data_IF_180372847081
#
_entry.id   IF_180372847081
#
_cell.length_a   1.000
_cell.length_b   1.000
_cell.length_c   1.000
_cell.angle_alpha   90.00
_cell.angle_beta   90.00
_cell.angle_gamma   90.00
#
_symmetry.space_group_name_H-M   'P 1'
#
loop_
_entity.id
_entity.type
_entity.pdbx_description
1 polymer ?
#
# COMPACT_ATOMS: atom_id res chain seq x y z
N UNK A 1 3.99 -19.13 -17.85
CA UNK A 1 3.08 -19.76 -17.32
C UNK A 1 3.41 -18.89 -15.16
N UNK A 2 2.42 -18.38 -14.59
CA UNK A 2 2.65 -18.56 -13.48
C UNK A 2 1.08 -19.18 -12.48
N UNK A 3 1.05 -19.27 -11.31
CA UNK A 3 0.07 -19.73 -10.67
C UNK A 3 -1.02 -19.04 -10.29
N UNK A 4 -0.79 -17.53 -10.36
CA UNK A 4 -2.21 -16.70 -9.94
C UNK A 4 -3.07 -17.49 -10.88
N UNK A 5 -5.15 -17.43 -10.52
CA UNK A 5 -5.72 -18.19 -11.01
C UNK A 5 -6.87 -17.15 -12.15
N UNK A 6 -6.70 -15.43 -12.22
CA UNK A 6 -6.72 -14.25 -13.10
C UNK A 6 -6.29 -14.58 -14.07
N UNK A 7 -5.10 -14.48 -14.21
CA UNK A 7 -4.28 -14.64 -15.24
C UNK A 7 -4.22 -15.92 -15.98
N UNK A 8 -4.13 -17.14 -15.19
CA UNK A 8 -3.96 -18.26 -15.56
C UNK A 8 -5.38 -19.15 -16.07
N UNK A 9 -6.57 -18.56 -15.74
CA UNK A 9 -8.02 -19.33 -16.55
C UNK A 9 -7.88 -18.70 -18.04
N UNK A 10 -7.36 -18.11 -18.89
CA UNK A 10 -7.25 -17.30 -19.69
C UNK A 10 -6.72 -17.92 -20.56
N UNK A 11 -5.84 -18.87 -20.40
CA UNK A 11 -4.69 -19.84 -21.57
C UNK A 11 -4.95 -20.87 -22.01
N UNK A 12 -5.41 -21.18 -22.77
CA UNK A 12 -5.91 -22.22 -23.76
C UNK A 12 -4.73 -23.70 -23.31
N UNK A 13 -5.14 -24.44 -22.79
CA UNK A 13 -4.31 -25.81 -22.60
C UNK A 13 -4.26 -26.88 -23.80
N UNK A 14 -5.23 -26.43 -24.43
CA UNK A 14 -5.32 -27.17 -26.04
C UNK A 14 -3.86 -26.68 -27.43
N UNK A 15 -3.60 -25.92 -27.01
CA UNK A 15 -3.03 -25.19 -27.77
C UNK A 15 -1.32 -25.87 -28.27
N UNK A 16 -1.01 -26.04 -29.47
CA UNK A 16 -0.12 -26.98 -29.63
C UNK A 16 1.29 -26.02 -30.48
N UNK A 17 0.90 -24.63 -30.75
CA UNK A 17 1.75 -23.81 -31.62
C UNK A 17 2.42 -23.08 -31.05
N UNK A 18 3.02 -23.28 -29.62
CA UNK A 18 3.09 -22.88 -28.46
C UNK A 18 4.20 -24.03 -27.42
N UNK A 19 5.24 -23.11 -26.79
CA UNK A 19 6.12 -23.61 -25.81
C UNK A 19 6.03 -23.28 -24.63
N UNK A 20 5.04 -24.40 -23.60
CA UNK A 20 4.57 -23.83 -22.29
C UNK A 20 5.81 -23.63 -21.54
N UNK A 21 6.44 -22.81 -20.67
CA UNK A 21 7.31 -22.52 -19.72
C UNK A 21 6.62 -22.39 -18.69
N UNK A 22 7.30 -22.96 -17.43
CA UNK A 22 6.34 -23.36 -16.08
C UNK A 22 7.75 -22.99 -15.32
N UNK A 23 7.35 -22.45 -13.71
CA UNK A 23 8.24 -22.57 -12.46
C UNK A 23 8.37 -23.55 -11.36
N UNK A 24 9.50 -24.10 -10.95
CA UNK A 24 9.45 -24.41 -9.63
C UNK A 24 8.56 -25.93 -9.96
N UNK A 25 7.32 -25.74 -8.42
CA UNK A 25 6.87 -27.35 -8.60
C UNK A 25 5.61 -26.54 -9.08
N UNK A 26 5.36 -25.58 -9.89
CA UNK A 26 4.01 -25.55 -10.73
C UNK A 26 3.34 -26.81 -11.49
N UNK A 27 3.83 -27.03 -12.03
CA UNK A 27 3.63 -28.38 -12.95
C UNK A 27 3.66 -29.52 -12.05
N UNK A 28 3.93 -29.58 -10.94
CA UNK A 28 3.55 -30.93 -10.06
C UNK A 28 2.09 -30.46 -9.28
N UNK A 29 1.59 -29.03 -9.32
CA UNK A 29 0.33 -28.93 -9.12
C UNK A 29 -0.84 -29.84 -9.24
N UNK A 30 -1.58 -30.20 -8.07
CA UNK A 30 -2.73 -31.01 -8.40
C UNK A 30 -4.16 -30.02 -7.71
N UNK A 31 -5.46 -30.37 -8.53
CA UNK A 31 -6.62 -30.28 -8.15
C UNK A 31 -7.03 -30.58 -7.05
N UNK A 32 -7.89 -30.57 -6.01
CA UNK A 32 -8.72 -31.35 -4.96
C UNK A 32 -8.90 -32.59 -5.50
N UNK A 33 -9.46 -32.96 -6.18
CA UNK A 33 -9.45 -34.41 -6.83
C UNK A 33 -8.26 -35.29 -7.22
N UNK A 34 -6.95 -34.31 -7.44
CA UNK A 34 -5.64 -35.19 -7.54
C UNK A 34 -5.33 -35.09 -9.03
N UNK A 35 -6.03 -34.80 -10.36
CA UNK A 35 -5.84 -34.35 -11.27
C UNK A 35 -4.67 -33.50 -11.56
N UNK A 36 -3.46 -33.50 -12.41
CA UNK A 36 -2.69 -32.16 -12.29
C UNK A 36 -3.69 -30.89 -13.01
N UNK A 37 -3.07 -29.96 -12.41
CA UNK A 37 -3.32 -28.75 -12.74
C UNK A 37 -3.49 -28.08 -14.19
N UNK A 38 -2.36 -28.51 -14.31
CA UNK A 38 -1.48 -27.91 -16.01
C UNK A 38 -1.16 -29.18 -16.44
N UNK A 39 -2.02 -29.56 -17.52
CA UNK A 39 -1.84 -30.57 -18.33
C UNK A 39 -0.06 -30.86 -19.40
N UNK A 40 0.43 -29.65 -19.12
CA UNK A 40 1.03 -29.81 -20.08
C UNK A 40 1.84 -28.47 -19.51
N UNK A 41 3.68 -29.26 -20.02
CA UNK A 41 5.05 -28.27 -19.66
C UNK A 41 5.65 -28.66 -20.46
N UNK A 42 6.26 -27.96 -20.96
CA UNK A 42 7.59 -27.83 -22.35
C UNK A 42 9.13 -27.84 -21.46
N UNK A 43 8.45 -27.04 -20.84
CA UNK A 43 10.28 -26.08 -20.02
C UNK A 43 9.49 -25.99 -18.70
N UNK A 44 10.73 -26.29 -17.39
CA UNK A 44 10.62 -25.84 -16.10
C UNK A 44 11.59 -25.01 -15.77
N UNK A 45 12.01 -24.04 -15.00
CA UNK A 45 12.90 -23.56 -14.76
C UNK A 45 12.64 -23.44 -12.83
N UNK A 46 13.87 -24.41 -12.35
CA UNK A 46 14.02 -24.56 -10.60
C UNK A 46 15.97 -24.02 -10.84
N UNK A 47 15.33 -22.52 -10.14
CA UNK A 47 16.26 -21.79 -10.33
C UNK A 47 16.78 -21.73 -9.06
N UNK A 48 16.21 -22.17 -7.22
CA UNK A 48 16.51 -21.80 -6.53
C UNK A 48 18.04 -22.68 -6.00
N UNK A 49 18.81 -22.54 -5.32
CA UNK A 49 19.82 -23.60 -4.52
C UNK A 49 19.29 -24.90 -4.43
N UNK A 50 20.13 -25.86 -4.83
CA UNK A 50 19.93 -27.33 -4.27
C UNK A 50 19.23 -27.49 -3.16
N UNK A 51 19.78 -26.92 -2.06
CA UNK A 51 19.15 -27.22 -0.72
C UNK A 51 17.80 -26.81 -1.08
N UNK A 52 17.10 -26.15 -1.35
CA UNK A 52 15.66 -26.01 -1.31
C UNK A 52 15.00 -27.20 -1.84
N UNK A 53 15.25 -27.07 -3.39
CA UNK A 53 14.47 -28.03 -4.16
C UNK A 53 14.73 -29.31 -3.63
N UNK A 54 15.77 -29.60 -3.08
CA UNK A 54 15.92 -30.94 -2.28
C UNK A 54 15.45 -31.24 -1.06
N UNK A 55 14.97 -30.32 -0.43
CA UNK A 55 14.34 -30.07 1.06
C UNK A 55 13.44 -31.45 1.30
N UNK A 56 13.77 -32.32 2.18
CA UNK A 56 12.92 -33.01 2.31
C UNK A 56 11.10 -32.21 3.08
N UNK A 57 11.39 -31.43 3.45
CA UNK A 57 10.23 -30.74 4.29
C UNK A 57 9.89 -29.84 3.35
N UNK A 58 10.15 -29.71 1.90
CA UNK A 58 9.31 -28.68 0.84
C UNK A 58 7.85 -28.31 1.45
N UNK A 59 7.45 -26.93 1.45
CA UNK A 59 6.47 -26.82 1.96
C UNK A 59 5.45 -27.29 1.01
N UNK A 60 5.43 -26.62 -0.21
CA UNK A 60 5.19 -26.73 -1.11
C UNK A 60 4.65 -27.57 -2.19
N UNK A 61 5.62 -28.79 -1.95
CA UNK A 61 5.43 -29.81 -2.84
C UNK A 61 6.48 -30.95 -2.40
N UNK A 62 6.08 -32.03 -1.28
CA UNK A 62 7.15 -32.89 -0.51
C UNK A 62 7.76 -34.28 -1.59
N UNK A 63 7.00 -34.20 -2.51
CA UNK A 63 7.25 -35.16 -3.42
C UNK A 63 8.21 -34.37 -4.84
N UNK A 64 8.23 -33.28 -5.17
CA UNK A 64 9.04 -32.60 -6.08
C UNK A 64 10.13 -32.97 -6.09
N UNK A 65 11.49 -33.30 -5.40
CA UNK A 65 12.79 -34.01 -5.44
C UNK A 65 12.62 -35.34 -6.53
N UNK A 66 11.62 -36.00 -5.73
CA UNK A 66 11.12 -37.54 -6.45
C UNK A 66 10.82 -37.47 -7.77
N UNK A 67 9.91 -35.75 -8.00
CA UNK A 67 9.41 -35.76 -9.49
C UNK A 67 10.57 -35.33 -10.51
N UNK A 68 11.55 -34.56 -9.51
CA UNK A 68 12.91 -34.40 -10.60
C UNK A 68 13.11 -35.22 -11.00
N UNK A 69 13.63 -36.03 -9.81
CA UNK A 69 14.74 -37.06 -10.55
C UNK A 69 14.38 -38.47 -11.33
N UNK A 70 12.53 -38.47 -11.42
CA UNK A 70 12.20 -39.18 -12.01
C UNK A 70 12.00 -39.84 -13.41
N UNK A 71 12.79 -39.00 -14.05
CA UNK A 71 13.59 -39.11 -15.47
C UNK A 71 11.93 -38.76 -16.64
N UNK A 72 10.90 -38.83 -16.05
CA UNK A 72 9.83 -37.91 -16.92
C UNK A 72 9.50 -36.38 -16.54
N UNK A 73 10.19 -35.68 -16.52
CA UNK A 73 9.99 -34.01 -16.24
C UNK A 73 9.95 -33.71 -17.72
N UNK A 74 9.55 -32.63 -17.96
CA UNK A 74 10.30 -31.55 -19.16
C UNK A 74 11.63 -31.74 -19.45
N UNK A 75 12.50 -30.54 -19.79
CA UNK A 75 13.20 -29.86 -19.95
C UNK A 75 13.33 -29.06 -18.15
N UNK A 76 14.24 -29.41 -17.81
CA UNK A 76 14.62 -28.33 -16.22
C UNK A 76 15.61 -27.76 -16.59
N UNK A 77 15.28 -26.11 -16.87
CA UNK A 77 16.82 -25.19 -16.09
C UNK A 77 16.94 -24.82 -15.14
N UNK A 78 18.28 -25.31 -14.44
CA UNK A 78 18.97 -25.25 -13.23
C UNK A 78 19.79 -24.63 -13.27
N UNK A 79 20.68 -24.04 -11.91
CA UNK A 79 21.81 -23.16 -11.91
C UNK A 79 23.57 -23.50 -12.62
N UNK A 80 22.98 -25.52 -12.05
CA UNK A 80 23.83 -26.25 -12.84
C UNK A 80 23.43 -27.33 -13.15
N UNK A 81 23.82 -28.33 -14.11
CA UNK A 81 23.47 -29.48 -14.46
C UNK A 81 23.39 -30.58 -13.52
N UNK A 82 22.68 -31.59 -12.95
CA UNK A 82 22.85 -32.10 -11.90
C UNK A 82 22.60 -33.33 -12.34
N UNK A 83 23.33 -34.71 -11.79
CA UNK A 83 23.38 -35.99 -12.56
C UNK A 83 22.10 -37.11 -11.98
N UNK A 84 21.60 -36.40 -10.89
CA UNK A 84 20.55 -37.04 -10.38
C UNK A 84 19.18 -36.67 -10.93
N UNK A 85 18.97 -35.58 -11.54
CA UNK A 85 18.67 -34.92 -12.39
C UNK A 85 18.44 -35.18 -13.69
N UNK A 86 17.91 -35.94 -14.35
CA UNK A 86 18.52 -36.15 -16.17
C UNK A 86 17.89 -35.51 -16.90
N UNK A 87 16.89 -34.52 -16.68
CA UNK A 87 16.70 -33.42 -18.05
C UNK A 87 17.17 -32.23 -17.05
N UNK A 88 17.64 -31.63 -16.32
CA UNK A 88 18.55 -30.34 -16.00
C UNK A 88 19.54 -30.03 -17.16
N UNK A 89 19.32 -29.67 -17.24
CA UNK A 89 20.23 -28.24 -17.93
C UNK A 89 20.86 -27.30 -17.32
N UNK A 90 22.20 -26.60 -17.35
CA UNK A 90 22.42 -25.81 -16.87
C UNK A 90 21.72 -24.45 -17.36
N UNK A 91 21.53 -23.35 -16.81
CA UNK A 91 20.88 -22.67 -17.35
C UNK A 91 22.21 -21.54 -17.97
N UNK A 92 22.03 -20.92 -19.46
CA UNK A 92 22.93 -20.64 -19.84
C UNK A 92 23.05 -18.94 -18.81
N UNK A 93 23.19 -18.57 -18.01
CA UNK A 93 23.62 -16.80 -17.53
C UNK A 93 24.69 -16.64 -18.43
N UNK A 94 25.56 -16.74 -18.18
CA UNK A 94 26.95 -16.00 -18.46
C UNK A 94 26.24 -15.54 -20.39
N UNK A 95 25.90 -16.65 -21.23
CA UNK A 95 24.92 -15.93 -22.48
C UNK A 95 24.00 -15.09 -22.38
N UNK A 96 23.07 -15.49 -21.89
CA UNK A 96 21.94 -14.42 -21.39
C UNK A 96 22.73 -12.95 -20.26
N UNK A 97 23.57 -12.81 -19.96
CA UNK A 97 24.50 -11.89 -19.46
C UNK A 97 24.78 -11.02 -20.21
N UNK A 98 25.54 -11.88 -21.71
CA UNK A 98 25.88 -11.10 -22.69
C UNK A 98 25.20 -9.97 -23.47
N UNK A 99 23.40 -10.75 -23.36
CA UNK A 99 22.85 -8.89 -23.97
C UNK A 99 22.95 -7.93 -23.93
N UNK A 100 23.41 -7.94 -22.38
CA UNK A 100 23.52 -6.47 -21.49
C UNK A 100 24.94 -5.78 -21.10
N UNK A 101 26.28 -6.67 -22.17
CA UNK A 101 27.36 -6.92 -21.60
C UNK A 101 27.86 -5.05 -22.53
N UNK A 102 27.49 -4.32 -23.06
CA UNK A 102 27.56 -3.08 -23.09
C UNK A 102 27.16 -2.10 -22.64
N UNK A 103 25.96 -2.16 -21.59
CA UNK A 103 25.57 -1.33 -20.55
C UNK A 103 26.10 -1.11 -19.40
N UNK A 104 26.90 0.48 -19.60
CA UNK A 104 27.88 1.03 -18.40
C UNK A 104 26.33 1.48 -17.82
N UNK A 105 26.68 1.07 -16.19
CA UNK A 105 26.05 1.04 -15.18
C UNK A 105 26.88 1.54 -14.07
N UNK A 106 26.69 3.31 -13.77
CA UNK A 106 27.53 3.71 -12.73
C UNK A 106 26.51 3.60 -11.57
N UNK A 107 26.83 3.21 -10.38
CA UNK A 107 25.99 3.90 -9.17
C UNK A 107 26.92 4.13 -8.11
N UNK A 108 26.45 5.22 -7.67
CA UNK A 108 27.61 6.16 -6.29
C UNK A 108 28.54 6.56 -6.48
N UNK A 109 29.01 6.72 -7.70
CA UNK A 109 30.54 6.78 -8.83
C UNK A 109 31.31 5.28 -8.95
N UNK A 110 30.33 4.63 -8.57
CA UNK A 110 31.00 3.14 -8.85
C UNK A 110 31.15 2.33 -10.13
N UNK A 111 31.48 1.82 -10.90
CA UNK A 111 30.87 1.16 -12.07
C UNK A 111 30.57 -0.08 -11.59
N UNK A 112 29.40 -0.81 -12.34
CA UNK A 112 28.75 -2.04 -12.04
C UNK A 112 28.22 -2.93 -13.43
N UNK A 113 28.77 -4.23 -13.15
CA UNK A 113 27.82 -5.42 -14.15
C UNK A 113 26.36 -4.94 -14.22
N UNK A 114 25.80 -4.80 -15.06
CA UNK A 114 24.29 -4.97 -15.33
C UNK A 114 23.99 -6.09 -15.45
N UNK A 115 23.59 -6.39 -14.27
CA UNK A 115 22.90 -8.09 -13.77
C UNK A 115 21.47 -8.56 -13.12
N UNK A 116 20.81 -7.96 -14.13
CA UNK A 116 19.04 -7.25 -13.49
C UNK A 116 18.33 -8.80 -13.79
N UNK A 117 18.48 -9.70 -12.39
CA UNK A 117 17.63 -10.86 -12.51
C UNK A 117 17.06 -10.67 -10.90
N UNK A 118 15.99 -10.59 -10.61
CA UNK A 118 14.83 -10.58 -9.54
C UNK A 118 13.90 -11.45 -8.92
N UNK A 119 13.85 -12.27 -10.18
CA UNK A 119 12.64 -13.14 -10.65
C UNK A 119 13.22 -14.77 -11.33
N UNK A 120 12.39 -15.73 -10.88
CA UNK A 120 12.42 -16.73 -12.42
C UNK A 120 11.70 -16.27 -13.81
N UNK A 121 10.45 -15.60 -13.45
CA UNK A 121 10.23 -14.92 -14.59
C UNK A 121 11.22 -14.02 -15.22
N UNK A 122 12.25 -13.40 -15.07
CA UNK A 122 13.30 -12.64 -15.71
C UNK A 122 14.30 -13.60 -16.16
N UNK A 123 14.61 -14.88 -15.81
CA UNK A 123 15.43 -15.95 -16.29
C UNK A 123 14.67 -16.69 -17.97
N UNK A 124 13.25 -16.79 -17.43
CA UNK A 124 12.63 -16.69 -19.28
C UNK A 124 12.65 -15.65 -19.81
N UNK A 125 12.24 -15.16 -19.32
CA UNK A 125 12.24 -13.80 -20.64
C UNK A 125 13.44 -13.46 -21.34
N UNK A 126 14.87 -13.43 -20.83
CA UNK A 126 15.78 -13.61 -20.95
C UNK A 126 16.63 -14.61 -21.67
N UNK A 127 16.13 -15.69 -21.41
CA UNK A 127 16.26 -16.43 -22.12
C UNK A 127 15.58 -16.53 -23.70
N UNK A 128 14.75 -16.20 -23.87
CA UNK A 128 13.77 -16.25 -25.26
C UNK A 128 14.32 -15.37 -25.82
N UNK A 129 14.68 -13.67 -25.53
CA UNK A 129 15.72 -12.72 -25.52
C UNK A 129 17.37 -13.21 -26.58
N UNK A 130 17.50 -14.14 -25.69
CA UNK A 130 19.15 -14.69 -26.08
C UNK A 130 18.77 -15.74 -27.62
N UNK A 131 17.73 -16.94 -27.06
CA UNK A 131 16.99 -17.88 -28.14
C UNK A 131 16.79 -16.65 -29.45
N UNK A 132 15.95 -15.85 -29.55
CA UNK A 132 15.78 -14.84 -30.42
C UNK A 132 16.77 -14.68 -31.35
N UNK A 133 17.85 -13.67 -30.59
CA UNK A 133 19.48 -13.03 -30.97
C UNK A 133 20.22 -14.38 -32.38
N UNK A 134 20.12 -15.51 -31.63
CA UNK A 134 20.69 -16.89 -32.38
C UNK A 134 19.81 -17.32 -33.34
N UNK A 135 18.51 -16.28 -33.70
CA UNK A 135 18.28 -16.96 -35.16
C UNK A 135 16.43 -17.75 -34.64
N UNK A 136 16.33 -18.49 -33.79
CA UNK A 136 15.38 -19.25 -33.38
C UNK A 136 13.84 -18.09 -32.71
N UNK A 137 13.64 -16.88 -33.96
CA UNK A 137 12.72 -16.38 -33.44
C UNK A 137 11.02 -16.82 -32.72
N UNK A 138 11.07 -16.47 -32.00
CA UNK A 138 9.34 -16.29 -30.90
C UNK A 138 8.69 -15.02 -31.82
N UNK A 139 7.51 -15.10 -32.61
CA UNK A 139 6.80 -14.06 -32.85
C UNK A 139 6.02 -13.53 -31.78
N UNK A 140 6.13 -13.93 -30.89
CA UNK A 140 4.83 -13.61 -29.57
C UNK A 140 5.61 -14.11 -28.60
N UNK A 141 5.31 -13.20 -27.48
CA UNK A 141 5.23 -13.81 -25.84
C UNK A 141 4.36 -13.62 -25.04
N UNK A 142 3.47 -14.60 -24.21
CA UNK A 142 2.32 -14.73 -23.61
C UNK A 142 2.71 -14.77 -22.03
N UNK A 143 2.35 -14.10 -21.35
CA UNK A 143 2.42 -14.19 -19.83
C UNK A 143 0.95 -14.30 -19.00
N UNK A 144 0.80 -15.50 -18.68
CA UNK A 144 -0.95 -15.56 -18.01
C UNK A 144 -0.52 -16.35 -16.01
N UNK A 145 -0.92 -15.90 -15.53
CA UNK A 145 -0.63 -15.81 -14.21
C UNK A 145 0.08 -15.54 -13.10
N UNK A 146 1.45 -14.24 -13.58
CA UNK A 146 2.09 -13.79 -13.30
C UNK A 146 1.60 -12.05 -12.76
N UNK A 147 0.78 -11.64 -11.79
CA UNK A 147 -0.06 -10.54 -11.79
C UNK A 147 1.08 -9.42 -11.33
N UNK A 148 2.25 -9.82 -9.88
CA UNK A 148 3.03 -8.61 -9.92
C UNK A 148 2.18 -7.73 -8.44
N UNK A 149 0.55 -8.12 -8.04
CA UNK A 149 -0.14 -7.20 -7.89
C UNK A 149 0.11 -6.68 -6.11
N UNK A 150 0.89 -7.60 -5.69
CA UNK A 150 1.06 -7.21 -4.08
C UNK A 150 2.05 -6.71 -3.99
N UNK A 151 2.11 -5.62 -2.76
CA UNK A 151 3.14 -4.64 -2.55
C UNK A 151 4.47 -5.23 -1.49
N UNK A 152 4.24 -6.55 -0.64
CA UNK A 152 5.10 -7.43 0.16
C UNK A 152 6.14 -7.67 -0.52
N UNK A 153 6.38 -8.73 -1.54
CA UNK A 153 6.98 -10.00 -2.50
C UNK A 153 7.33 -9.46 -3.48
N UNK A 154 6.62 -8.85 -4.70
CA UNK A 154 6.86 -8.42 -5.73
C UNK A 154 7.43 -6.85 -6.18
N UNK A 155 7.73 -6.25 -4.86
CA UNK A 155 8.15 -4.71 -5.68
C UNK A 155 9.18 -4.59 -6.05
N UNK A 156 10.56 -5.48 -6.11
CA UNK A 156 11.43 -5.96 -5.89
C UNK A 156 11.63 -7.04 -7.45
N UNK A 157 10.62 -7.62 -7.61
CA UNK A 157 10.91 -8.90 -8.88
C UNK A 157 9.97 -8.04 -10.56
N UNK A 158 9.24 -6.56 -9.43
CA UNK A 158 8.48 -6.10 -11.01
C UNK A 158 9.72 -4.97 -11.88
N UNK A 159 10.59 -4.47 -11.62
CA UNK A 159 11.68 -4.13 -11.99
C UNK A 159 12.17 -5.08 -12.74
N UNK A 160 12.55 -6.24 -12.59
CA UNK A 160 13.52 -6.91 -13.32
C UNK A 160 12.98 -7.68 -14.10
N UNK A 161 11.40 -8.05 -14.56
CA UNK A 161 10.55 -8.43 -15.01
C UNK A 161 10.02 -7.32 -15.87
N UNK A 162 9.80 -6.04 -15.66
CA UNK A 162 9.69 -4.66 -16.57
C UNK A 162 10.96 -4.52 -17.35
N UNK A 163 11.74 -4.85 -16.93
CA UNK A 163 12.93 -4.67 -17.98
C UNK A 163 12.84 -5.71 -18.66
N UNK A 164 13.01 -6.97 -18.65
CA UNK A 164 12.83 -8.10 -19.68
C UNK A 164 11.75 -8.03 -20.41
N UNK A 165 10.73 -7.56 -20.05
CA UNK A 165 9.59 -7.59 -20.81
C UNK A 165 9.93 -6.06 -21.96
N UNK A 166 10.39 -4.80 -22.01
CA UNK A 166 10.72 -4.28 -21.99
C UNK A 166 11.95 -4.30 -23.25
N UNK A 167 13.12 -5.14 -22.96
CA UNK A 167 14.09 -5.66 -23.75
C UNK A 167 13.66 -6.46 -25.03
N UNK A 168 12.60 -7.74 -24.51
CA UNK A 168 11.72 -8.01 -25.50
C UNK A 168 11.08 -7.48 -26.64
N UNK A 169 10.14 -6.48 -26.33
CA UNK A 169 9.43 -5.44 -26.74
C UNK A 169 10.24 -4.53 -27.63
N UNK A 170 11.51 -3.95 -27.68
CA UNK A 170 12.28 -3.63 -28.32
C UNK A 170 12.81 -4.71 -29.16
N UNK A 171 13.13 -5.57 -29.10
CA UNK A 171 13.55 -6.85 -30.30
C UNK A 171 12.54 -6.84 -31.01
N UNK A 172 11.35 -6.38 -31.02
CA UNK A 172 10.01 -6.47 -32.10
C UNK A 172 9.06 -7.47 -32.03
N UNK A 173 9.28 -8.47 -30.28
CA UNK A 173 8.66 -9.24 -30.21
C UNK A 173 6.69 -9.18 -29.50
N UNK A 174 6.02 -9.66 -29.98
CA UNK A 174 4.79 -9.24 -29.56
C UNK A 174 4.32 -9.79 -28.42
N UNK A 175 4.34 -8.62 -27.35
CA UNK A 175 4.05 -9.07 -25.61
C UNK A 175 2.55 -9.08 -25.61
N UNK A 176 2.06 -10.33 -24.73
CA UNK A 176 0.52 -10.40 -24.61
C UNK A 176 0.71 -10.69 -22.97
N UNK A 177 0.31 -9.39 -22.36
CA UNK A 177 0.37 -9.63 -20.77
C UNK A 177 -1.09 -9.86 -19.87
N UNK A 178 -1.07 -10.49 -19.37
CA UNK A 178 -2.38 -11.03 -18.40
C UNK A 178 -1.94 -10.18 -17.25
N UNK A 179 -1.90 -8.82 -16.81
CA UNK A 179 -1.36 -8.22 -15.64
C UNK A 179 -1.24 -7.18 -16.30
N UNK A 180 -1.64 -5.88 -15.32
CA UNK A 180 -1.99 -4.67 -14.89
C UNK A 180 -0.56 -3.69 -14.71
N UNK A 181 0.99 -4.27 -15.67
CA UNK A 181 2.06 -3.88 -15.03
C UNK A 181 2.47 -2.36 -15.87
N UNK A 182 1.69 -2.28 -17.24
CA UNK A 182 1.34 -1.45 -18.13
C UNK A 182 0.50 -0.76 -18.20
N UNK A 183 -0.76 -0.82 -16.81
CA UNK A 183 -1.77 -0.09 -16.63
C UNK A 183 -1.62 1.45 -16.10
N UNK A 184 -0.73 1.81 -15.91
CA UNK A 184 -0.09 3.29 -14.92
C UNK A 184 -0.50 4.17 -16.03
N UNK A 185 -1.11 5.23 -15.92
CA UNK A 185 -1.25 6.59 -16.74
C UNK A 185 0.42 7.09 -17.22
N UNK A 186 0.54 7.64 -18.00
CA UNK A 186 1.49 8.26 -18.49
C UNK A 186 1.98 9.72 -17.32
N UNK A 187 3.05 9.83 -16.82
CA UNK A 187 3.24 10.73 -16.11
C UNK A 187 3.33 12.11 -16.63
N UNK A 188 2.56 12.82 -16.55
CA UNK A 188 2.66 14.18 -16.61
C UNK A 188 1.89 14.65 -17.89
N UNK A 189 0.94 13.26 -18.25
CA UNK A 189 0.26 13.21 -19.91
C UNK A 189 -0.44 12.66 -19.95
N UNK A 190 -1.24 11.73 -19.00
CA UNK A 190 -2.34 11.00 -18.15
C UNK A 190 -2.45 10.78 -16.65
N UNK A 191 -3.69 10.48 -16.27
CA UNK A 191 -3.82 10.60 -14.90
C UNK A 191 -4.06 11.63 -14.23
N UNK A 192 -3.60 13.13 -14.33
CA UNK A 192 -3.93 14.60 -13.89
C UNK A 192 -5.35 14.51 -13.91
N UNK A 193 -6.06 14.42 -12.70
CA UNK A 193 -7.87 14.85 -12.61
C UNK A 193 -7.51 16.47 -12.12
N UNK A 194 -7.92 17.47 -12.73
CA UNK A 194 -8.25 18.63 -12.27
C UNK A 194 -9.50 18.67 -10.94
N UNK A 195 -8.87 19.18 -10.18
CA UNK A 195 -9.75 19.03 -9.15
C UNK A 195 -10.32 20.73 -8.64
N UNK A 196 -11.30 21.09 -9.52
CA UNK A 196 -11.95 22.60 -9.57
C UNK A 196 -11.87 23.09 -8.29
N UNK A 197 -11.71 24.51 -8.09
CA UNK A 197 -12.29 25.41 -7.03
C UNK A 197 -13.87 25.35 -6.55
N UNK A 198 -14.36 25.47 -7.76
CA UNK A 198 -16.18 24.82 -7.56
C UNK A 198 -16.33 23.40 -7.06
N UNK A 199 -15.48 22.16 -6.82
CA UNK A 199 -15.88 21.05 -6.41
C UNK A 199 -15.30 20.90 -4.85
N UNK A 200 -14.46 22.06 -4.38
CA UNK A 200 -13.76 22.14 -3.60
C UNK A 200 -14.92 22.80 -2.38
N UNK A 201 -15.29 23.97 -2.89
CA UNK A 201 -16.16 24.85 -2.53
C UNK A 201 -17.76 24.23 -2.17
N UNK A 202 -18.11 22.94 -3.57
CA UNK A 202 -18.98 22.16 -2.80
C UNK A 202 -19.19 21.41 -1.62
N UNK A 203 -18.20 20.67 -1.67
CA UNK A 203 -17.13 20.20 -0.57
C UNK A 203 -17.40 20.67 0.65
N UNK A 204 -16.79 21.18 0.94
CA UNK A 204 -16.95 22.57 2.06
C UNK A 204 -18.28 22.42 2.26
N UNK A 205 -19.09 22.82 1.59
CA UNK A 205 -20.66 23.39 1.78
C UNK A 205 -21.09 21.74 2.40
N UNK A 206 -20.85 20.73 1.92
CA UNK A 206 -21.18 19.45 2.35
C UNK A 206 -21.04 18.81 3.59
N UNK A 207 -20.08 19.29 3.97
CA UNK A 207 -19.60 19.43 5.12
C UNK A 207 -19.49 19.68 5.81
N UNK A 208 -19.83 21.30 5.51
CA UNK A 208 -20.52 22.61 6.84
C UNK A 208 -22.11 22.07 7.01
N UNK A 209 -22.47 21.43 5.69
CA UNK A 209 -24.10 21.01 6.53
C UNK A 209 -24.12 20.05 7.34
N UNK A 210 -23.46 18.81 6.71
CA UNK A 210 -23.60 17.73 7.89
C UNK A 210 -22.79 18.08 9.22
N UNK A 211 -21.72 19.49 9.72
CA UNK A 211 -21.75 20.06 10.46
C UNK A 211 -22.60 20.53 11.58
N UNK A 212 -23.92 21.22 10.72
CA UNK A 212 -24.78 21.60 11.58
C UNK A 212 -24.32 22.66 12.40
N UNK A 213 -25.42 22.37 13.54
CA UNK A 213 -25.11 23.29 14.85
C UNK A 213 -23.82 22.85 15.70
N UNK A 214 -23.87 21.69 15.29
CA UNK A 214 -22.85 21.02 16.66
C UNK A 214 -21.32 21.54 16.85
N UNK A 215 -21.27 22.46 15.92
CA UNK A 215 -19.77 23.29 16.50
C UNK A 215 -19.63 24.77 17.30
N UNK A 216 -20.80 25.10 17.34
CA UNK A 216 -21.23 26.47 18.04
C UNK A 216 -21.62 25.20 19.57
N UNK A 217 -22.65 24.58 19.58
CA UNK A 217 -22.83 23.57 20.61
C UNK A 217 -21.94 22.71 21.53
N UNK A 218 -20.80 21.89 20.45
CA UNK A 218 -19.70 21.82 21.68
C UNK A 218 -18.40 22.49 22.42
N UNK A 219 -18.32 24.07 21.49
CA UNK A 219 -17.68 24.89 21.94
C UNK A 219 -18.38 25.64 23.52
N UNK A 220 -19.47 25.58 23.30
CA UNK A 220 -20.42 26.08 24.23
C UNK A 220 -20.34 24.94 25.63
N UNK A 221 -20.90 23.73 24.90
CA UNK A 221 -20.60 22.09 26.53
C UNK A 221 -19.78 22.05 26.71
N UNK A 222 -18.79 22.41 26.07
CA UNK A 222 -16.94 22.29 26.27
C UNK A 222 -16.92 23.29 28.37
N UNK A 223 -16.92 24.35 27.16
CA UNK A 223 -16.89 25.55 28.58
C UNK A 223 -17.70 25.44 29.56
N UNK A 224 -18.89 24.85 29.44
CA UNK A 224 -20.29 24.72 30.67
C UNK A 224 -19.82 23.59 31.50
N UNK A 225 -18.91 22.23 30.57
CA UNK A 225 -18.60 21.58 31.51
C UNK A 225 -16.88 22.00 32.31
N UNK A 226 -16.03 22.29 31.60
CA UNK A 226 -15.22 23.34 32.57
C UNK A 226 -15.60 23.96 34.00
N UNK A 227 -16.47 24.91 33.59
CA UNK A 227 -17.52 26.09 34.40
C UNK A 227 -18.24 24.71 35.68
N UNK A 228 -19.04 23.85 35.52
CA UNK A 228 -19.51 23.10 36.36
C UNK A 228 -18.93 22.40 36.82
N UNK A 229 -17.47 21.78 36.17
CA UNK A 229 -16.65 20.67 37.00
C UNK A 229 -16.30 21.18 38.38
N UNK A 230 -16.37 22.65 38.58
CA UNK A 230 -15.85 23.38 39.55
C UNK A 230 -17.26 23.05 40.63
N UNK A 231 -18.48 23.30 40.15
CA UNK A 231 -19.84 23.02 41.24
C UNK A 231 -19.78 21.56 41.10
N UNK A 232 -19.55 20.26 40.31
CA UNK A 232 -20.05 18.62 40.68
C UNK A 232 -18.73 18.57 41.39
N UNK A 233 -18.11 18.88 41.76
CA UNK A 233 -16.67 18.41 42.57
C UNK A 233 -17.08 19.47 43.94
N UNK A 234 -17.51 20.18 44.05
CA UNK A 234 -18.33 20.64 45.70
C UNK A 234 -19.31 19.27 46.28
N UNK A 235 -20.23 18.47 44.76
CA UNK A 235 -21.03 17.56 45.41
C UNK A 235 -20.78 16.30 45.29
N UNK A 236 -19.74 16.32 45.28
CA UNK A 236 -19.47 14.40 45.60
C UNK A 236 -20.00 13.61 44.44
N UNK A 237 -19.91 13.90 43.72
CA UNK A 237 -20.77 13.08 42.16
C UNK A 237 -19.81 12.46 41.22
N UNK A 238 -18.34 11.88 41.74
CA UNK A 238 -17.42 11.20 40.90
C UNK A 238 -18.23 10.76 39.95
N UNK A 239 -18.86 9.99 39.95
CA UNK A 239 -19.75 8.76 39.25
C UNK A 239 -20.34 9.54 37.51
N UNK A 240 -21.02 10.66 38.18
CA UNK A 240 -21.23 11.81 37.02
C UNK A 240 -20.62 12.44 36.26
N UNK A 241 -19.31 12.96 36.71
CA UNK A 241 -18.28 13.71 35.86
C UNK A 241 -17.60 12.71 34.71
N UNK A 242 -17.73 11.09 35.02
CA UNK A 242 -17.03 10.60 34.17
C UNK A 242 -18.07 9.98 33.27
N UNK A 243 -19.55 10.34 33.62
CA UNK A 243 -20.51 9.94 32.32
C UNK A 243 -20.38 10.97 31.37
N UNK A 244 -20.48 12.59 32.22
CA UNK A 244 -20.48 13.95 31.62
C UNK A 244 -19.18 13.88 30.46
N UNK A 245 -17.98 13.88 31.01
CA UNK A 245 -17.23 14.24 30.51
C UNK A 245 -16.92 12.65 28.84
N UNK A 246 -17.32 11.82 29.03
CA UNK A 246 -17.87 10.73 28.29
C UNK A 246 -18.53 11.09 26.88
N UNK A 247 -19.18 11.64 27.45
CA UNK A 247 -20.80 11.89 26.04
C UNK A 247 -20.14 13.30 25.53
N UNK A 248 -19.65 14.61 26.71
CA UNK A 248 -18.66 15.50 25.75
C UNK A 248 -18.13 14.90 24.56
N UNK A 249 -16.95 13.90 25.33
CA UNK A 249 -15.95 13.66 24.46
C UNK A 249 -16.59 12.71 22.78
N UNK A 250 -17.61 12.12 22.84
CA UNK A 250 -18.31 11.39 21.94
C UNK A 250 -18.82 12.33 20.65
N UNK A 251 -19.60 13.33 21.45
CA UNK A 251 -20.18 14.60 20.70
C UNK A 251 -19.10 15.85 20.19
N UNK A 252 -17.71 15.88 20.78
CA UNK A 252 -16.58 16.31 20.23
C UNK A 252 -15.98 16.06 19.03
N UNK A 253 -16.03 14.38 18.91
CA UNK A 253 -15.38 13.36 17.98
C UNK A 253 -15.77 13.58 16.55
N UNK A 254 -17.25 13.64 16.68
CA UNK A 254 -17.73 14.18 15.25
C UNK A 254 -17.67 15.53 14.87
N UNK A 255 -17.68 16.63 15.52
CA UNK A 255 -17.53 17.80 14.71
C UNK A 255 -16.85 18.20 15.01
N UNK A 256 -15.06 17.75 15.65
CA UNK A 256 -14.04 17.53 15.46
C UNK A 256 -13.21 17.14 14.51
N UNK A 257 -13.71 16.27 14.01
CA UNK A 257 -13.05 15.32 12.89
C UNK A 257 -13.98 16.23 11.52
N UNK A 258 -14.88 16.86 11.50
CA UNK A 258 -15.47 17.23 10.01
C UNK A 258 -15.23 18.52 9.60
N UNK A 259 -14.75 19.53 11.32
CA UNK A 259 -14.04 20.77 11.35
C UNK A 259 -12.87 20.55 11.07
N UNK A 260 -11.92 19.12 11.33
CA UNK A 260 -10.89 18.92 10.48
C UNK A 260 -10.60 18.59 9.02
N UNK A 261 -11.90 17.69 8.72
CA UNK A 261 -12.45 17.55 6.95
C UNK A 261 -12.14 19.34 6.34
N UNK A 262 -12.98 20.17 6.74
CA UNK A 262 -13.34 21.61 6.14
C UNK A 262 -12.31 22.34 6.03
N UNK A 263 -11.10 22.36 7.43
CA UNK A 263 -9.81 23.12 7.67
C UNK A 263 -8.86 22.52 6.40
N UNK A 264 -8.95 21.37 6.06
CA UNK A 264 -8.35 20.94 5.19
C UNK A 264 -8.63 21.04 3.41
N UNK A 265 -9.88 21.19 3.35
CA UNK A 265 -10.19 21.50 1.96
C UNK A 265 -10.21 22.91 1.84
N UNK A 266 -10.40 23.63 2.72
CA UNK A 266 -10.32 25.08 2.60
C UNK A 266 -8.74 25.29 2.45
N UNK A 267 -7.59 24.68 2.98
CA UNK A 267 -6.20 24.80 3.09
C UNK A 267 -6.33 24.15 1.09
N UNK A 268 -6.94 23.51 0.63
CA UNK A 268 -6.84 22.98 -0.97
C UNK A 268 -7.72 24.31 -1.59
N UNK A 269 -8.95 25.08 -1.29
CA UNK A 269 -9.25 26.00 -2.00
C UNK A 269 -8.25 26.70 -2.33
N UNK A 270 -7.86 27.60 -1.34
CA UNK A 270 -6.67 28.41 -1.15
C UNK A 270 -6.05 28.43 -2.63
N UNK A 271 -5.25 26.82 -2.69
CA UNK A 271 -4.35 26.96 -3.56
C UNK A 271 -4.91 26.40 -5.21
N UNK A 272 -6.07 26.01 -5.00
CA UNK A 272 -7.07 26.07 -6.09
C UNK A 272 -6.96 27.02 -7.23
N UNK A 273 -7.74 28.21 -6.07
CA UNK A 273 -7.41 29.46 -6.86
C UNK A 273 -6.31 30.41 -7.02
N UNK A 274 -5.36 30.10 -6.15
CA UNK A 274 -4.13 30.23 -6.43
C UNK A 274 -3.69 29.84 -7.82
N UNK A 275 -3.40 28.53 -8.49
CA UNK A 275 -3.33 28.48 -9.17
C UNK A 275 -3.98 28.57 -10.51
N UNK A 276 -5.21 28.41 -10.34
CA UNK A 276 -6.45 29.26 -11.58
C UNK A 276 -5.97 30.49 -11.73
N UNK A 277 -5.56 31.48 -10.38
CA UNK A 277 -5.37 32.91 -10.67
C UNK A 277 -4.15 32.69 -11.99
N UNK A 278 -3.16 31.93 -11.96
CA UNK A 278 -1.80 32.23 -12.65
C UNK A 278 -1.53 31.53 -13.67
N UNK A 279 -2.08 30.55 -13.48
CA UNK A 279 -2.61 29.53 -14.94
C UNK A 279 -3.38 28.65 -15.60
N UNK A 280 -4.63 29.74 -15.00
CA UNK A 280 -6.31 28.87 -15.59
C UNK A 280 -6.46 28.30 -14.88
N UNK A 281 -5.86 27.08 -14.60
CA UNK A 281 -6.22 26.06 -13.95
C UNK A 281 -5.67 25.49 -13.00
N UNK A 282 -6.51 24.79 -11.52
CA UNK A 282 -6.49 23.72 -10.15
C UNK A 282 -6.09 22.35 -10.96
N UNK A 283 -4.64 21.81 -10.83
CA UNK A 283 -4.17 20.56 -11.24
C UNK A 283 -3.50 20.04 -9.75
N UNK A 284 -4.24 19.33 -9.06
CA UNK A 284 -3.14 18.62 -7.84
C UNK A 284 -2.95 16.97 -8.11
N UNK A 285 -1.73 16.96 -7.80
CA UNK A 285 -1.28 15.72 -8.08
C UNK A 285 -1.30 14.75 -7.16
N UNK A 286 -1.25 13.48 -6.87
CA UNK A 286 -1.78 12.29 -6.05
C UNK A 286 -0.98 12.43 -5.07
N UNK A 287 0.31 12.86 -5.36
CA UNK A 287 1.25 13.03 -4.22
C UNK A 287 1.03 13.98 -3.29
N UNK A 288 0.96 15.07 -3.65
CA UNK A 288 0.00 16.44 -2.54
C UNK A 288 -0.51 15.72 -1.59
N UNK A 289 -1.79 14.69 -1.75
CA UNK A 289 -2.58 14.49 -0.90
C UNK A 289 -2.30 13.37 0.04
N UNK A 290 -1.21 13.27 -0.74
CA UNK A 290 -0.47 11.47 0.11
C UNK A 290 1.07 12.24 0.77
N UNK A 291 1.56 12.75 0.64
CA UNK A 291 1.96 13.45 2.06
C UNK A 291 1.59 13.98 2.20
N UNK A 292 1.18 15.06 2.42
CA UNK A 292 -0.17 15.49 3.22
C UNK A 292 -0.69 15.07 4.71
N UNK A 293 -0.99 13.64 3.84
CA UNK A 293 -1.63 11.95 4.80
C UNK A 293 -0.68 11.73 5.65
N UNK A 294 0.35 11.32 5.15
CA UNK A 294 1.97 11.07 5.99
C UNK A 294 2.29 12.17 7.07
N UNK A 295 2.36 13.58 6.61
CA UNK A 295 2.64 14.40 7.45
C UNK A 295 1.59 14.59 8.58
N UNK A 296 0.16 14.45 8.26
CA UNK A 296 -0.47 14.29 9.67
C UNK A 296 -0.45 13.25 10.35
N UNK A 297 -0.12 11.84 9.92
CA UNK A 297 -0.04 10.67 10.34
C UNK A 297 0.98 10.56 11.50
N UNK A 298 1.81 11.44 11.10
CA UNK A 298 2.99 11.83 12.02
C UNK A 298 2.65 12.74 13.22
N UNK A 299 2.05 14.12 12.87
CA UNK A 299 1.71 15.05 13.88
C UNK A 299 0.27 13.59 14.79
N UNK A 300 -0.61 13.13 14.40
CA UNK A 300 -1.60 12.52 15.10
C UNK A 300 -0.84 11.34 15.95
N UNK A 301 0.42 10.93 15.59
CA UNK A 301 0.52 9.98 16.59
C UNK A 301 1.53 10.81 17.93
N UNK A 302 2.10 12.30 17.61
CA UNK A 302 2.93 12.65 18.71
C UNK A 302 1.73 13.35 19.28
N UNK A 303 0.76 13.96 18.86
CA UNK A 303 -0.37 14.58 19.62
C UNK A 303 -0.55 13.62 20.83
N UNK A 304 -1.20 12.19 19.95
CA UNK A 304 -1.84 10.87 20.75
C UNK A 304 -0.85 10.55 21.77
N UNK A 305 0.54 10.57 21.93
CA UNK A 305 1.62 10.29 23.11
C UNK A 305 1.62 11.34 23.83
N UNK A 306 0.92 12.59 23.42
CA UNK A 306 0.89 14.04 24.61
C UNK A 306 -0.36 13.50 25.47
N UNK A 307 -1.39 13.29 24.21
CA UNK A 307 -3.07 13.31 24.94
C UNK A 307 -2.85 12.24 26.31
N UNK A 308 -2.10 10.94 25.97
CA UNK A 308 -1.79 9.70 26.79
C UNK A 308 -1.03 10.31 28.10
N UNK A 309 -0.02 11.14 28.10
CA UNK A 309 1.16 11.06 29.00
C UNK A 309 -0.03 11.96 30.22
N UNK A 310 -1.11 13.13 29.52
CA UNK A 310 -1.95 13.79 30.13
C UNK A 310 -3.05 13.19 31.34
N UNK A 311 -3.38 12.14 30.39
CA UNK A 311 -4.59 10.96 30.65
C UNK A 311 -3.78 10.50 32.07
N UNK A 312 -2.83 9.66 31.88
CA UNK A 312 -1.88 8.65 32.76
C UNK A 312 -2.13 10.45 34.16
N UNK A 313 -1.55 11.26 33.80
CA UNK A 313 -1.38 12.26 34.71
C UNK A 313 -2.86 12.83 35.86
N UNK A 314 -3.99 12.33 35.01
CA UNK A 314 -5.13 13.29 35.88
C UNK A 314 -5.61 12.36 36.77
N UNK A 315 -5.49 10.85 36.68
CA UNK A 315 -5.55 9.73 37.64
C UNK A 315 -5.71 9.85 38.90
N UNK A 316 -4.12 10.29 39.16
CA UNK A 316 -3.17 10.81 40.45
C UNK A 316 -3.96 12.07 41.24
N UNK A 317 -4.47 13.08 40.43
CA UNK A 317 -4.46 14.36 41.02
C UNK A 317 -5.99 14.41 41.42
N UNK A 318 -7.12 13.33 40.54
CA UNK A 318 -8.33 13.28 41.09
C UNK A 318 -8.34 12.15 42.20
N UNK A 319 -7.58 11.21 42.32
CA UNK A 319 -7.08 10.37 44.08
C UNK A 319 -6.78 11.58 45.07
N UNK A 320 -6.09 12.08 44.55
CA UNK A 320 -5.18 13.35 45.64
C UNK A 320 -6.19 14.61 46.17
N UNK A 321 -7.22 14.83 45.06
CA UNK A 321 -8.23 15.82 45.38
C UNK A 321 -9.59 15.02 46.06
N UNK A 322 -9.82 13.92 46.30
CA UNK A 322 -10.67 13.21 47.04
C UNK A 322 -10.19 13.08 48.36
N UNK A 323 -9.32 12.71 48.09
CA UNK A 323 -8.62 12.64 50.02
C UNK A 323 -8.29 14.00 51.02
N UNK A 324 -8.36 15.12 50.20
CA UNK A 324 -8.18 16.28 50.70
C UNK A 324 -9.44 16.99 51.53
N UNK A 325 -9.31 17.37 52.27
CA UNK A 325 -10.32 18.32 53.08
C UNK A 325 -11.27 18.71 52.38
N UNK A 326 -12.35 18.97 52.27
CA UNK A 326 -13.51 19.45 52.04
C UNK A 326 -13.47 21.07 52.43
N UNK A 327 -13.41 21.93 51.52
CA UNK A 327 -13.01 23.96 51.85
C UNK A 327 -11.82 24.20 51.94
N UNK A 328 -10.70 23.47 51.84
CA UNK A 328 -9.26 23.36 52.37
C UNK A 328 -8.46 23.96 51.25
N UNK A 329 -7.91 25.13 51.61
CA UNK A 329 -7.07 26.04 50.30
C UNK A 329 -6.03 25.08 49.63
N UNK A 330 -6.10 24.01 50.21
CA UNK A 330 -4.74 22.71 49.02
C UNK A 330 -5.45 22.17 48.37
N UNK A 331 -7.25 21.75 49.43
CA UNK A 331 -8.52 21.33 47.73
C UNK A 331 -8.28 22.15 46.99
N UNK A 332 -8.35 23.46 47.02
CA UNK A 332 -8.58 24.37 46.05
C UNK A 332 -7.43 24.12 45.48
N UNK A 333 -6.40 24.22 45.66
CA UNK A 333 -4.98 24.14 44.69
C UNK A 333 -5.13 23.15 43.70
N UNK A 334 -5.31 21.98 44.51
CA UNK A 334 -5.30 20.43 43.40
C UNK A 334 -6.68 20.50 42.73
N UNK A 335 -7.46 21.49 43.00
CA UNK A 335 -8.89 21.79 41.92
C UNK A 335 -8.84 21.96 40.77
N UNK A 336 -7.75 23.28 41.00
CA UNK A 336 -7.07 24.26 39.77
C UNK A 336 -6.32 23.39 38.90
N UNK A 337 -5.37 22.51 39.63
CA UNK A 337 -4.28 22.10 38.48
C UNK A 337 -5.12 20.83 38.20
N UNK A 338 -5.91 20.09 38.32
CA UNK A 338 -7.05 19.22 37.61
C UNK A 338 -7.47 19.79 36.64
N UNK A 339 -8.15 20.83 36.90
CA UNK A 339 -9.11 21.43 35.55
C UNK A 339 -8.01 21.84 34.92
N UNK A 340 -6.82 22.84 35.18
CA UNK A 340 -5.83 22.82 33.98
C UNK A 340 -5.92 21.97 33.31
N UNK A 341 -5.18 20.38 33.60
CA UNK A 341 -5.01 19.64 32.95
C UNK A 341 -5.96 18.98 32.32
N UNK A 342 -7.26 18.82 32.71
CA UNK A 342 -8.53 18.45 31.91
C UNK A 342 -8.44 18.84 30.47
N UNK A 343 -8.38 20.76 30.62
CA UNK A 343 -8.27 21.42 29.95
C UNK A 343 -7.54 21.18 28.76
N UNK A 344 -6.19 20.95 29.06
CA UNK A 344 -4.88 20.58 28.24
C UNK A 344 -5.59 19.03 27.59
N UNK A 345 -5.84 18.53 28.43
CA UNK A 345 -5.89 16.98 27.66
C UNK A 345 -7.35 16.97 26.72
N UNK A 346 -7.86 17.95 26.70
CA UNK A 346 -9.00 18.44 25.96
C UNK A 346 -8.88 19.06 24.57
N UNK A 347 -8.12 20.05 24.81
CA UNK A 347 -7.06 20.87 23.39
C UNK A 347 -6.42 19.34 22.86
N UNK A 348 -5.85 18.99 23.78
CA UNK A 348 -4.80 17.58 22.58
C UNK A 348 -5.94 17.00 22.05
N UNK A 349 -6.52 15.90 22.60
CA UNK A 349 -7.95 15.49 21.96
C UNK A 349 -8.39 16.00 20.74
N UNK A 350 -9.00 17.24 20.85
CA UNK A 350 -9.26 18.39 19.95
C UNK A 350 -8.36 18.67 18.76
N UNK A 351 -7.54 18.47 18.91
CA UNK A 351 -5.94 18.35 17.96
C UNK A 351 -6.17 17.27 17.06
N UNK A 352 -6.28 16.23 18.20
CA UNK A 352 -6.15 14.83 17.20
C UNK A 352 -7.18 14.62 16.40
N UNK A 353 -8.94 14.84 16.66
CA UNK A 353 -9.58 14.68 15.77
C UNK A 353 -9.96 15.86 14.60
N UNK A 354 -9.30 17.03 14.68
CA UNK A 354 -8.70 17.48 13.63
C UNK A 354 -8.05 17.28 12.48
N UNK A 355 -6.23 16.66 13.37
CA UNK A 355 -5.84 15.91 12.35
C UNK A 355 -6.34 14.64 11.94
N UNK A 356 -7.40 13.71 12.58
CA UNK A 356 -8.29 12.61 11.99
C UNK A 356 -8.56 12.98 10.50
N UNK A 357 -9.97 14.11 11.08
CA UNK A 357 -10.38 14.36 9.80
C UNK A 357 -9.72 15.21 8.48
N UNK A 358 -8.43 15.65 8.73
CA UNK A 358 -7.13 15.99 7.33
C UNK A 358 -6.82 15.00 7.00
N UNK A 359 -6.36 13.94 7.90
CA UNK A 359 -6.19 12.58 6.99
C UNK A 359 -7.42 12.32 6.72
N UNK A 360 -8.40 11.99 6.67
CA UNK A 360 -9.94 11.25 6.14
C UNK A 360 -9.95 12.24 4.81
N UNK A 361 -9.67 13.19 5.07
CA UNK A 361 -10.18 14.48 3.70
C UNK A 361 -9.24 14.32 2.64
N UNK A 362 -7.74 14.29 2.97
CA UNK A 362 -6.64 13.96 1.82
C UNK A 362 -6.98 12.08 1.35
N UNK A 363 -7.50 11.45 2.33
CA UNK A 363 -8.06 10.13 1.66
C UNK A 363 -9.09 10.12 0.99
N UNK A 364 -9.48 10.79 1.04
CA UNK A 364 -11.24 11.67 0.03
C UNK A 364 -11.15 11.52 -0.90
N UNK A 365 -9.45 12.87 -1.14
CA UNK A 365 -9.13 12.77 -2.42
C UNK A 365 -8.15 12.33 -3.23
N UNK A 366 -7.71 11.57 -2.89
CA UNK A 366 -6.90 10.21 -3.10
C UNK A 366 -7.93 9.03 -3.74
N UNK A 367 -8.61 9.17 -3.18
CA UNK A 367 -10.12 8.12 -3.91
C UNK A 367 -11.02 8.08 -4.75
N UNK A 368 -11.13 9.53 -4.64
CA UNK A 368 -11.80 10.54 -5.82
C UNK A 368 -11.35 10.11 -6.98
N UNK A 369 -9.64 10.81 -6.94
CA UNK A 369 -9.11 10.87 -7.88
C UNK A 369 -8.53 9.40 -8.37
N UNK A 370 -8.24 8.42 -7.86
CA UNK A 370 -8.32 6.99 -8.63
C UNK A 370 -9.75 6.49 -8.92
N UNK A 371 -11.04 7.42 -8.76
CA UNK A 371 -12.09 6.67 -9.28
C UNK A 371 -12.68 7.94 -10.85
N UNK A 372 -11.98 8.97 -10.46
CA UNK A 372 -11.91 9.47 -12.01
C UNK A 372 -11.14 9.39 -12.78
N UNK A 373 -9.47 8.41 -12.70
CA UNK A 373 -8.95 7.75 -13.13
C UNK A 373 -9.32 6.44 -14.38
N UNK A 374 -9.85 5.61 -13.47
CA UNK A 374 -10.39 4.66 -14.05
C UNK A 374 -11.90 5.01 -14.95
N UNK A 375 -12.48 5.95 -14.34
CA UNK A 375 -13.89 6.51 -15.28
C UNK A 375 -13.27 6.96 -16.48
N UNK A 376 -11.83 7.64 -16.66
CA UNK A 376 -11.60 8.24 -17.42
C UNK A 376 -10.54 7.19 -18.86
N UNK A 377 -10.81 5.94 -18.68
CA UNK A 377 -10.91 4.64 -19.12
C UNK A 377 -9.43 3.89 -19.14
N UNK A 378 -8.60 4.42 -17.43
CA UNK A 378 -7.29 4.07 -16.81
C UNK A 378 -8.14 2.29 -16.03
N UNK A 379 -8.30 1.81 -17.13
CA UNK A 379 -8.76 0.32 -16.65
C UNK A 379 -7.44 0.04 -15.70
N UNK A 380 -7.84 -0.69 -14.52
CA UNK A 380 -6.80 -1.16 -13.71
C UNK A 380 -6.84 -2.64 -13.56
#
# INVERSE_FOLDING_TARGET
MGTHPNGLKTFDWTRTDCDIWMFNEAPTAKKANGELMYPKTDVVFQLHHEAIWKNPKNRNDKDHFQWLTSGKTPTVYMQEQYSDVPKSVRYPIDRVLSLTKNVRLVVNGKEKSFKYFSSSPDFALALVAYIWKQGRKYKRVEVHGIELETESEYQYQKTGFGFWTGYLAALGIELVLYNKIFDAPVYGYEGDVAVTSAQIEQRIADLTQELGDEKDQYSQEAKVLLDSLSGLLRQDISVAIQAELNQITKRSEHAGILNGKIKESQRYLEKARAMEQKAGASVFAMGEFDGTRIAYNKQYLEARQQALMLNAGISPLLKRLLNLKKGSQKRQRVLDEFGAKVAELMNKNMLLLHVAGAIQENQYYIDSLKLSIRSAGGRR
#
